data_IF_892629675576
#
_entry.id   IF_892629675576
#
_cell.length_a   1.000
_cell.length_b   1.000
_cell.length_c   1.000
_cell.angle_alpha   90.00
_cell.angle_beta   90.00
_cell.angle_gamma   90.00
#
_symmetry.space_group_name_H-M   'P 1'
#
loop_
_entity.id
_entity.type
_entity.pdbx_description
1 polymer ?
#
# COMPACT_ATOMS: atom_id res chain seq x y z
N UNK A 1 26.05 50.43 -0.08
CA UNK A 1 24.87 49.84 1.00
C UNK A 1 23.79 49.18 -0.05
N UNK A 2 24.19 48.05 -1.07
CA UNK A 2 22.93 47.69 -1.79
C UNK A 2 23.38 46.44 -1.10
N UNK A 3 24.44 45.40 -0.35
CA UNK A 3 24.18 44.21 -0.38
C UNK A 3 23.76 43.80 0.81
N UNK A 4 23.80 44.16 1.97
CA UNK A 4 22.55 43.54 3.26
C UNK A 4 21.12 43.71 2.84
N UNK A 5 20.78 44.71 1.85
CA UNK A 5 18.98 44.26 1.57
C UNK A 5 18.59 42.91 1.03
N UNK A 6 19.66 42.38 0.14
CA UNK A 6 19.54 41.38 -0.72
C UNK A 6 19.69 39.89 0.43
N UNK A 7 20.67 40.12 1.14
CA UNK A 7 20.64 38.88 2.56
C UNK A 7 19.57 38.87 3.25
N UNK A 8 18.65 39.82 3.80
CA UNK A 8 17.53 40.08 4.81
C UNK A 8 16.36 39.22 3.79
N UNK A 9 16.23 39.64 2.33
CA UNK A 9 15.33 39.34 1.80
C UNK A 9 14.78 37.58 1.37
N UNK A 10 16.20 37.28 1.31
CA UNK A 10 16.66 35.66 1.26
C UNK A 10 16.23 34.64 2.57
N UNK A 11 16.02 35.60 3.43
CA UNK A 11 15.86 35.00 5.21
C UNK A 11 14.53 34.80 4.87
N UNK A 12 14.22 35.99 5.01
CA UNK A 12 12.65 36.11 5.00
C UNK A 12 11.96 35.99 3.89
N UNK A 13 11.86 35.36 2.55
CA UNK A 13 11.47 34.17 1.89
C UNK A 13 11.45 32.64 1.92
N UNK A 14 13.01 32.55 2.24
CA UNK A 14 13.15 31.10 3.54
C UNK A 14 12.36 30.34 4.37
N UNK A 15 11.96 31.54 5.16
CA UNK A 15 11.12 31.30 6.56
C UNK A 15 9.89 31.25 5.93
N UNK A 16 9.97 32.51 5.03
CA UNK A 16 7.91 32.10 4.77
C UNK A 16 7.91 30.87 3.95
N UNK A 17 8.88 30.32 3.02
CA UNK A 17 9.03 28.86 2.61
C UNK A 17 8.59 27.84 3.52
N UNK A 18 9.10 27.34 4.68
CA UNK A 18 9.55 26.90 5.78
C UNK A 18 8.13 26.83 6.22
N UNK A 19 7.29 28.01 6.71
CA UNK A 19 6.08 27.80 7.28
C UNK A 19 4.94 27.59 6.84
N UNK A 20 4.78 28.22 4.94
CA UNK A 20 3.79 27.47 4.51
C UNK A 20 3.87 25.97 4.26
N UNK A 21 5.32 25.39 4.02
CA UNK A 21 5.22 23.87 3.96
C UNK A 21 4.75 23.22 5.59
N UNK A 22 4.73 24.02 6.15
CA UNK A 22 4.54 23.19 7.97
C UNK A 22 2.88 23.37 7.63
N UNK A 23 2.35 24.85 7.29
CA UNK A 23 0.89 24.77 7.16
C UNK A 23 0.17 23.87 6.10
N UNK A 24 0.60 23.85 5.19
CA UNK A 24 0.52 22.92 4.28
C UNK A 24 0.35 20.85 4.84
N UNK A 25 1.26 21.08 5.55
CA UNK A 25 1.49 19.48 6.68
C UNK A 25 0.71 19.45 7.38
N UNK A 26 0.68 20.34 8.19
CA UNK A 26 -1.11 20.30 9.49
C UNK A 26 -2.63 20.34 8.43
N UNK A 27 -2.44 21.12 7.16
CA UNK A 27 -3.66 20.36 6.26
C UNK A 27 -3.98 19.48 5.96
N UNK A 28 -3.11 18.53 5.49
CA UNK A 28 -2.99 17.56 4.79
C UNK A 28 -3.60 16.31 6.41
N UNK A 29 -2.43 16.58 7.35
CA UNK A 29 -2.29 15.61 8.80
C UNK A 29 -4.01 16.00 8.88
N UNK A 30 -4.77 17.45 9.14
CA UNK A 30 -5.87 17.20 9.89
C UNK A 30 -7.29 16.91 8.69
N UNK A 31 -6.94 16.37 7.34
CA UNK A 31 -8.26 16.54 6.77
C UNK A 31 -7.84 14.70 6.94
N UNK A 32 -6.62 13.81 7.35
CA UNK A 32 -6.83 11.96 7.20
C UNK A 32 -6.99 12.02 8.44
N UNK A 33 -7.01 12.93 9.42
CA UNK A 33 -7.69 12.98 10.42
C UNK A 33 -9.06 12.52 11.03
N UNK A 34 -9.77 13.81 9.48
CA UNK A 34 -11.33 14.01 9.44
C UNK A 34 -11.86 12.61 8.89
N UNK A 35 -10.72 12.49 8.31
CA UNK A 35 -11.26 11.14 7.17
C UNK A 35 -11.57 10.05 8.09
N UNK A 36 -10.85 9.68 9.20
CA UNK A 36 -10.76 8.68 10.11
C UNK A 36 -12.30 8.89 10.82
N UNK A 37 -12.55 10.15 11.44
CA UNK A 37 -13.55 10.30 12.39
C UNK A 37 -14.92 10.13 11.91
N UNK A 38 -15.20 10.53 10.30
CA UNK A 38 -16.23 10.82 9.93
C UNK A 38 -16.20 8.69 9.12
N UNK A 39 -15.26 8.30 8.61
CA UNK A 39 -15.48 6.77 8.94
C UNK A 39 -15.74 5.97 9.61
N UNK A 40 -15.67 6.22 10.91
CA UNK A 40 -15.91 5.48 12.25
C UNK A 40 -17.47 5.28 12.19
N UNK A 41 -17.91 7.23 12.46
CA UNK A 41 -19.56 6.43 12.21
C UNK A 41 -20.13 5.80 11.00
N UNK A 42 -19.82 5.73 9.51
CA UNK A 42 -20.65 5.39 8.46
C UNK A 42 -20.12 4.07 8.47
N UNK A 43 -18.98 3.24 9.32
CA UNK A 43 -18.75 1.99 9.49
C UNK A 43 -20.12 1.01 10.19
N UNK A 44 -20.37 -0.23 9.51
CA UNK A 44 -21.17 -1.45 9.66
C UNK A 44 -20.94 -2.37 11.22
N UNK A 45 -21.97 -1.77 11.82
CA UNK A 45 -21.47 -2.33 13.53
C UNK A 45 -20.51 -3.11 13.87
N UNK A 46 -20.60 -4.59 12.90
CA UNK A 46 -19.60 -5.51 12.74
C UNK A 46 -18.08 -5.47 12.39
N UNK A 47 -18.06 -4.15 11.96
CA UNK A 47 -16.50 -3.43 11.01
C UNK A 47 -16.26 -2.10 11.74
N UNK A 48 -17.16 -2.03 12.80
CA UNK A 48 -16.55 -0.90 13.70
C UNK A 48 -15.50 -1.06 14.67
N UNK A 49 -14.96 -2.46 15.09
CA UNK A 49 -13.37 -3.10 15.76
C UNK A 49 -12.52 -3.40 14.88
N UNK A 50 -12.10 -2.22 14.35
CA UNK A 50 -10.82 -2.07 13.77
C UNK A 50 -9.64 -1.47 14.35
N UNK A 51 -8.17 -1.69 13.94
CA UNK A 51 -6.92 -0.81 14.95
C UNK A 51 -7.13 0.16 13.83
N UNK A 52 -6.28 0.97 14.05
CA UNK A 52 -5.16 2.01 12.66
C UNK A 52 -4.42 2.86 13.25
N UNK A 53 -3.92 3.42 12.14
CA UNK A 53 -2.82 4.22 12.56
C UNK A 53 -2.58 5.14 11.55
N UNK A 54 -2.53 6.36 11.94
CA UNK A 54 -2.34 7.83 11.67
C UNK A 54 -1.20 8.51 11.39
N UNK A 55 -0.65 8.70 9.97
CA UNK A 55 0.61 9.37 9.54
C UNK A 55 0.55 10.99 8.91
N UNK A 56 1.20 11.16 8.52
CA UNK A 56 0.64 12.68 8.62
C UNK A 56 -0.26 13.00 6.87
N UNK A 57 -0.06 11.94 5.99
CA UNK A 57 -0.52 12.22 5.09
C UNK A 57 -1.38 10.48 4.57
N UNK A 58 -1.27 9.93 5.43
CA UNK A 58 -1.91 8.47 5.33
C UNK A 58 -2.77 8.00 6.48
N UNK A 59 -3.88 7.07 6.23
CA UNK A 59 -4.68 6.57 7.23
C UNK A 59 -4.15 5.64 6.83
N UNK A 60 -3.94 3.92 7.35
CA UNK A 60 -4.29 2.74 7.45
C UNK A 60 -5.00 2.55 8.64
N UNK A 61 -6.22 1.32 8.10
CA UNK A 61 -7.36 0.64 8.59
C UNK A 61 -6.90 -0.99 8.72
N UNK A 62 -7.17 -1.18 9.72
CA UNK A 62 -6.66 -2.58 9.45
C UNK A 62 -7.50 -3.85 10.46
N UNK A 63 -8.23 -5.12 10.51
CA UNK A 63 -8.74 -6.10 11.40
C UNK A 63 -8.03 -6.81 11.33
N UNK A 64 -6.58 -7.55 10.85
CA UNK A 64 -5.68 -8.54 11.18
C UNK A 64 -4.49 -7.83 11.40
N UNK A 65 -3.61 -8.53 10.80
CA UNK A 65 -2.52 -8.15 10.58
C UNK A 65 -1.90 -7.05 9.79
N UNK A 66 -0.73 -5.87 9.98
CA UNK A 66 -0.92 -4.70 9.25
C UNK A 66 -0.37 -4.63 7.99
N UNK A 67 0.14 -5.96 8.02
CA UNK A 67 0.30 -6.23 6.21
C UNK A 67 -1.03 -6.34 5.19
N UNK A 68 -1.91 -6.60 6.18
CA UNK A 68 -3.29 -6.92 5.32
C UNK A 68 -4.69 -5.15 6.06
N UNK A 69 -4.08 -4.15 5.17
CA UNK A 69 -4.77 -2.96 5.78
C UNK A 69 -5.60 -2.05 4.60
N UNK A 70 -6.84 -1.06 4.82
CA UNK A 70 -7.42 -0.53 3.88
C UNK A 70 -6.07 0.68 4.20
N UNK A 71 -6.18 1.85 3.32
CA UNK A 71 -5.49 2.76 3.52
C UNK A 71 -6.66 4.12 2.49
N UNK A 72 -6.54 5.10 3.09
CA UNK A 72 -6.24 6.79 2.30
C UNK A 72 -4.85 7.54 2.15
N UNK A 73 -4.71 7.35 1.23
CA UNK A 73 -2.90 8.00 0.82
C UNK A 73 -3.63 9.02 0.04
N UNK A 74 -2.85 10.63 0.67
CA UNK A 74 -2.47 12.13 0.08
C UNK A 74 -1.45 11.67 -0.74
N UNK A 75 -1.27 12.10 -1.85
CA UNK A 75 -0.27 12.26 -2.60
C UNK A 75 -0.12 13.40 -2.99
N UNK A 76 0.88 14.16 -2.76
CA UNK A 76 1.45 15.47 -3.39
C UNK A 76 1.54 15.76 -4.52
N UNK A 77 2.30 14.92 -5.23
CA UNK A 77 2.48 14.71 -6.28
C UNK A 77 2.12 13.06 -6.77
N UNK A 78 1.06 12.80 -7.80
CA UNK A 78 0.90 13.57 -8.83
C UNK A 78 -0.59 14.58 -7.97
N UNK A 79 -1.03 14.57 -7.33
CA UNK A 79 -1.87 15.67 -6.54
C UNK A 79 -3.07 14.77 -6.71
N UNK A 80 -3.20 14.00 -5.82
CA UNK A 80 -3.74 12.59 -5.58
C UNK A 80 -4.10 11.95 -3.98
N UNK A 81 -5.76 11.62 -4.38
CA UNK A 81 -5.70 10.73 -2.79
C UNK A 81 -6.10 9.29 -3.42
N UNK A 82 -5.27 8.15 -3.39
CA UNK A 82 -5.81 6.57 -3.15
C UNK A 82 -6.15 6.57 -1.90
N UNK A 83 -7.24 5.37 -2.21
CA UNK A 83 -8.48 4.70 -1.69
C UNK A 83 -8.11 3.01 -1.90
N UNK A 84 -7.50 2.76 -1.22
CA UNK A 84 -7.43 0.94 -1.38
C UNK A 84 -7.57 0.01 -0.34
N UNK A 85 -7.32 -1.18 -0.59
CA UNK A 85 -6.69 -2.48 0.37
C UNK A 85 -5.51 -3.05 -0.27
N UNK A 86 -3.82 -2.74 0.77
CA UNK A 86 -3.46 -3.48 0.31
C UNK A 86 -2.93 -4.70 1.30
N UNK A 87 -1.80 -5.08 0.52
CA UNK A 87 -1.22 -6.71 0.82
C UNK A 87 0.43 -6.65 0.58
N UNK A 88 0.68 -6.48 1.86
CA UNK A 88 2.44 -6.32 1.89
C UNK A 88 3.15 -6.90 2.70
N UNK A 89 2.24 -8.47 2.77
CA UNK A 89 3.00 -9.24 3.50
C UNK A 89 4.00 -10.07 2.39
N UNK A 90 4.49 -11.93 2.53
CA UNK A 90 5.07 -12.27 1.82
C UNK A 90 4.08 -12.34 0.46
N UNK A 91 4.81 -12.90 -0.62
CA UNK A 91 4.43 -12.94 -2.02
C UNK A 91 3.57 -13.73 -2.56
N UNK A 92 3.74 -15.05 -1.58
CA UNK A 92 2.85 -16.21 -1.63
C UNK A 92 1.08 -15.78 -0.79
N UNK A 93 1.20 -15.27 0.21
CA UNK A 93 0.34 -14.33 1.51
C UNK A 93 -0.14 -13.98 0.51
N UNK A 94 0.58 -12.74 -0.16
CA UNK A 94 -0.52 -11.81 -1.08
C UNK A 94 -0.85 -12.44 -2.19
N UNK A 95 -0.27 -13.35 -3.31
CA UNK A 95 -1.04 -13.83 -4.19
C UNK A 95 -2.35 -14.30 -3.74
N UNK A 96 -2.33 -14.73 -2.44
CA UNK A 96 -3.56 -15.83 -1.73
C UNK A 96 -4.68 -14.48 -1.82
N UNK A 97 -4.48 -13.35 -1.54
CA UNK A 97 -5.22 -12.80 -1.06
C UNK A 97 -5.94 -11.92 -2.43
N UNK A 98 -5.02 -11.85 -3.60
CA UNK A 98 -5.16 -10.95 -4.85
C UNK A 98 -6.35 -12.56 -5.25
N UNK A 99 -5.74 -13.38 -5.33
CA UNK A 99 -6.91 -14.60 -6.12
C UNK A 99 -7.87 -14.69 -5.65
N UNK A 100 -8.08 -14.68 -3.98
CA UNK A 100 -9.45 -14.58 -3.18
C UNK A 100 -10.25 -13.28 -3.65
N UNK A 101 -10.14 -12.16 -3.89
CA UNK A 101 -10.53 -10.86 -4.47
C UNK A 101 -10.92 -11.17 -5.93
N UNK A 102 -9.99 -11.41 -6.99
CA UNK A 102 -10.40 -12.23 -8.47
C UNK A 102 -11.30 -13.04 -8.43
N UNK A 103 -11.57 -13.93 -7.72
CA UNK A 103 -12.58 -14.91 -7.45
C UNK A 103 -14.13 -14.35 -7.21
N UNK A 104 -14.49 -13.20 -6.62
CA UNK A 104 -15.61 -12.12 -6.24
C UNK A 104 -15.25 -11.02 -7.31
N UNK A 105 -14.12 -11.00 -8.53
CA UNK A 105 -14.14 -9.69 -9.15
C UNK A 105 -15.68 -8.92 -9.79
N UNK A 106 -16.42 -9.87 -10.15
CA UNK A 106 -17.77 -9.44 -10.74
C UNK A 106 -19.01 -9.04 -9.64
N UNK A 107 -18.61 -9.16 -8.37
CA UNK A 107 -19.55 -8.46 -7.07
C UNK A 107 -18.76 -7.29 -6.85
N UNK A 108 -17.12 -7.22 -6.86
CA UNK A 108 -16.66 -6.18 -6.47
C UNK A 108 -16.90 -4.97 -7.20
N UNK A 109 -17.07 -5.08 -8.76
CA UNK A 109 -16.86 -4.09 -9.79
C UNK A 109 -18.34 -3.78 -9.63
N UNK A 110 -19.28 -4.17 -9.40
CA UNK A 110 -20.89 -4.30 -9.42
C UNK A 110 -20.62 -3.12 -7.93
N UNK A 111 -20.32 -3.64 -6.99
CA UNK A 111 -20.34 -3.26 -5.58
C UNK A 111 -19.16 -1.19 -5.85
N UNK A 112 -18.21 -1.55 -5.94
CA UNK A 112 -17.30 -0.93 -6.26
C UNK A 112 -16.88 0.29 -7.09
N UNK A 113 -17.55 -0.01 -8.41
CA UNK A 113 -17.42 0.04 -10.23
C UNK A 113 -15.97 0.31 -10.64
N UNK A 114 -16.19 0.48 -11.80
CA UNK A 114 -14.56 0.18 -12.53
C UNK A 114 -13.61 0.93 -12.32
N UNK A 115 -13.40 1.54 -11.20
CA UNK A 115 -12.57 2.17 -10.78
C UNK A 115 -11.22 1.54 -9.97
N UNK A 116 -12.41 0.58 -9.36
CA UNK A 116 -11.44 -0.16 -8.75
C UNK A 116 -10.72 -1.42 -9.14
N UNK A 117 -9.31 -1.20 -9.18
CA UNK A 117 -8.29 -2.02 -9.68
C UNK A 117 -7.40 -2.84 -9.04
N UNK A 118 -7.65 -3.89 -9.14
CA UNK A 118 -6.95 -5.07 -8.63
C UNK A 118 -5.54 -5.20 -9.12
N UNK A 119 -4.10 -4.70 -8.72
CA UNK A 119 -3.15 -4.90 -9.94
C UNK A 119 -2.03 -5.19 -8.82
N UNK A 120 -0.70 -6.01 -8.90
CA UNK A 120 0.55 -6.12 -8.93
C UNK A 120 1.63 -5.03 -8.75
N UNK A 121 1.39 -4.06 -7.77
CA UNK A 121 1.97 -3.15 -7.41
C UNK A 121 3.60 -2.85 -7.48
N UNK A 122 4.24 -4.12 -6.50
CA UNK A 122 5.78 -4.06 -6.90
C UNK A 122 5.83 -5.61 -6.83
N UNK A 123 7.19 -6.40 -6.81
CA UNK A 123 7.33 -7.93 -7.04
C UNK A 123 6.67 -8.64 -5.79
N UNK A 124 6.42 -8.11 -4.72
CA UNK A 124 5.75 -8.86 -3.39
C UNK A 124 4.79 -8.27 -3.29
N UNK A 125 4.11 -6.76 -3.77
CA UNK A 125 3.12 -5.88 -2.91
C UNK A 125 1.74 -6.57 -3.76
N UNK A 126 0.16 -6.27 -3.45
CA UNK A 126 -0.68 -6.48 -4.36
C UNK A 126 -1.66 -5.55 -3.72
N UNK A 127 -2.46 -4.72 -4.45
CA UNK A 127 -3.12 -4.06 -3.83
C UNK A 127 -4.69 -3.96 -4.94
N UNK A 128 -6.01 -3.78 -4.01
CA UNK A 128 -7.00 -3.14 -4.42
C UNK A 128 -7.35 -1.93 -4.70
N UNK A 129 -7.26 -0.66 -5.01
CA UNK A 129 -7.07 0.21 -5.71
C UNK A 129 -7.65 1.89 -6.02
N UNK A 130 -8.19 2.74 -6.33
CA UNK A 130 -8.30 3.73 -7.04
C UNK A 130 -8.00 4.93 -6.72
N UNK A 131 -7.54 5.44 -7.52
CA UNK A 131 -6.62 6.80 -7.37
C UNK A 131 -7.77 8.05 -7.93
N UNK A 132 -8.17 9.00 -6.70
CA UNK A 132 -8.88 10.11 -7.03
C UNK A 132 -8.13 11.71 -7.21
N UNK A 133 -8.13 12.65 -8.21
CA UNK A 133 -7.36 13.70 -8.70
C UNK A 133 -8.22 14.64 -7.32
N UNK A 134 -7.02 15.54 -7.20
CA UNK A 134 -7.40 16.32 -6.16
C UNK A 134 -7.66 17.46 -6.85
N UNK A 135 -8.53 18.45 -6.99
CA UNK A 135 -8.51 19.36 -8.31
C UNK A 135 -7.89 20.99 -7.75
N UNK A 136 -7.56 21.55 -8.63
CA UNK A 136 -7.17 23.10 -8.57
C UNK A 136 -5.85 23.09 -9.25
N UNK A 137 -5.77 24.46 -9.37
CA UNK A 137 -5.06 24.66 -10.32
C UNK A 137 -3.25 24.46 -9.70
N UNK A 138 -3.17 24.41 -8.77
CA UNK A 138 -2.04 24.52 -8.18
C UNK A 138 -2.02 24.00 -6.54
N UNK A 139 -1.04 23.34 -5.73
CA UNK A 139 -1.28 22.65 -4.62
C UNK A 139 -1.65 23.64 -3.54
N UNK A 140 -2.62 23.22 -2.71
CA UNK A 140 -3.13 24.53 -1.95
C UNK A 140 -4.36 23.68 -0.76
N UNK A 141 -3.82 22.84 0.04
CA UNK A 141 -4.53 21.66 0.85
C UNK A 141 -5.66 22.53 1.15
N UNK A 142 -5.21 23.59 1.94
CA UNK A 142 -6.22 24.44 3.03
C UNK A 142 -7.35 24.59 1.95
N UNK A 143 -7.39 25.02 0.70
CA UNK A 143 -8.59 25.29 -0.44
C UNK A 143 -9.14 23.97 -1.06
N UNK A 144 -7.95 23.02 -1.17
CA UNK A 144 -8.49 21.81 -1.71
C UNK A 144 -8.77 20.68 -0.89
N UNK A 145 -8.25 20.03 0.18
CA UNK A 145 -9.06 19.21 0.81
C UNK A 145 -10.12 19.95 1.89
N UNK A 146 -11.35 19.94 1.20
CA UNK A 146 -12.29 20.16 2.20
C UNK A 146 -13.07 19.25 2.66
N UNK A 147 -14.21 19.98 4.07
CA UNK A 147 -15.54 18.90 4.25
C UNK A 147 -15.91 17.88 3.77
N UNK A 148 -16.21 18.15 2.39
CA UNK A 148 -17.08 18.01 1.60
C UNK A 148 -16.40 16.36 1.03
N UNK A 149 -15.31 16.85 0.17
CA UNK A 149 -13.94 15.70 0.00
C UNK A 149 -13.90 14.66 1.74
N UNK A 150 -13.97 14.92 2.65
CA UNK A 150 -13.73 14.17 3.94
C UNK A 150 -14.87 13.22 3.84
N UNK A 151 -15.98 13.62 3.52
CA UNK A 151 -17.46 12.74 3.29
C UNK A 151 -17.67 11.80 2.45
N UNK A 152 -16.69 12.27 1.35
CA UNK A 152 -16.82 11.63 0.24
C UNK A 152 -15.45 10.40 0.14
N UNK A 153 -14.45 10.82 0.38
CA UNK A 153 -13.46 9.83 0.73
C UNK A 153 -13.77 9.08 2.04
N UNK A 154 -13.89 9.32 3.21
CA UNK A 154 -14.44 8.42 4.31
C UNK A 154 -15.53 7.73 3.82
N UNK A 155 -16.54 8.11 3.24
CA UNK A 155 -17.71 7.23 2.45
C UNK A 155 -17.02 5.59 1.37
N UNK A 156 -16.57 6.93 0.67
CA UNK A 156 -15.88 5.39 -0.34
C UNK A 156 -14.95 4.72 0.65
N UNK A 157 -14.09 4.90 1.69
CA UNK A 157 -13.59 3.97 1.73
C UNK A 157 -14.58 3.14 3.13
N UNK A 158 -15.33 3.70 3.81
CA UNK A 158 -16.09 2.86 4.75
C UNK A 158 -16.63 1.72 3.51
N UNK A 159 -17.12 2.04 2.13
CA UNK A 159 -17.37 1.35 1.02
C UNK A 159 -16.59 -0.54 0.37
N UNK A 160 -15.35 0.64 0.72
CA UNK A 160 -14.49 -0.57 0.49
C UNK A 160 -14.16 -1.32 1.15
N UNK A 161 -14.36 -1.02 2.33
CA UNK A 161 -14.13 -1.82 3.99
C UNK A 161 -15.92 -2.90 3.98
N UNK A 162 -16.44 -2.27 4.00
CA UNK A 162 -17.70 -3.23 3.49
C UNK A 162 -18.13 -4.26 2.64
N UNK A 163 -17.12 -4.00 1.57
CA UNK A 163 -17.57 -4.83 0.44
C UNK A 163 -16.40 -6.10 0.63
N UNK A 164 -15.14 -5.73 0.82
CA UNK A 164 -14.06 -6.13 0.75
C UNK A 164 -13.61 -7.02 2.08
N UNK A 165 -14.25 -7.00 3.27
CA UNK A 165 -13.38 -7.04 4.42
C UNK A 165 -14.00 -8.17 4.82
N UNK A 166 -15.23 -8.56 4.40
CA UNK A 166 -16.04 -10.23 4.46
C UNK A 166 -15.55 -11.28 3.70
N UNK A 167 -14.61 -11.03 2.10
CA UNK A 167 -13.93 -11.57 1.94
C UNK A 167 -12.85 -12.04 2.32
N UNK A 168 -11.77 -10.63 2.72
CA UNK A 168 -10.80 -10.82 3.45
C UNK A 168 -10.76 -11.77 4.70
N UNK A 169 -12.18 -11.61 5.19
CA UNK A 169 -12.37 -11.96 6.85
C UNK A 169 -12.52 -13.56 6.21
N UNK A 170 -12.94 -14.42 5.40
CA UNK A 170 -12.95 -15.38 4.79
C UNK A 170 -12.06 -16.09 4.19
N UNK A 171 -11.27 -15.35 3.53
CA UNK A 171 -9.69 -15.95 3.38
C UNK A 171 -8.91 -15.95 4.49
N UNK A 172 -8.73 -15.10 5.84
CA UNK A 172 -8.22 -15.28 6.84
C UNK A 172 -8.21 -16.54 7.55
N UNK A 173 -9.90 -16.72 7.53
CA UNK A 173 -9.93 -17.98 8.20
C UNK A 173 -9.66 -19.26 7.39
N UNK A 174 -9.63 -18.97 6.07
CA UNK A 174 -9.43 -20.65 5.44
C UNK A 174 -8.04 -20.84 5.51
N UNK A 175 -7.65 -22.00 6.09
CA UNK A 175 -6.57 -23.03 6.53
C UNK A 175 -5.39 -22.67 5.84
N UNK A 176 -3.81 -22.14 5.60
CA UNK A 176 -2.49 -21.96 5.17
C UNK A 176 -2.40 -23.48 4.88
N UNK A 177 -2.08 -24.03 3.84
CA UNK A 177 -1.96 -25.55 3.41
C UNK A 177 -0.56 -25.55 3.44
N UNK A 178 0.23 -26.63 4.35
CA UNK A 178 1.07 -26.48 4.51
C UNK A 178 2.17 -26.11 3.32
N UNK A 179 3.39 -25.43 3.13
CA UNK A 179 4.22 -25.47 2.16
C UNK A 179 4.96 -26.70 1.66
N UNK A 180 5.01 -27.13 0.61
CA UNK A 180 5.63 -28.74 0.47
C UNK A 180 6.68 -28.32 0.86
N UNK A 181 7.53 -29.09 1.38
CA UNK A 181 9.09 -28.99 1.39
C UNK A 181 9.54 -28.92 0.13
N UNK A 182 10.59 -27.80 0.25
CA UNK A 182 11.33 -27.53 -1.36
C UNK A 182 12.03 -28.80 -1.44
N UNK A 183 11.45 -29.63 -2.30
CA UNK A 183 12.35 -30.60 -2.93
C UNK A 183 13.40 -30.29 -3.89
N UNK A 184 14.47 -29.84 -2.98
CA UNK A 184 15.59 -29.33 -4.06
C UNK A 184 16.62 -28.98 -3.25
N UNK A 185 17.45 -30.13 -2.34
CA UNK A 185 18.79 -29.87 -1.73
C UNK A 185 19.19 -31.24 -1.32
N UNK A 186 19.22 -32.58 -2.64
CA UNK A 186 19.58 -33.74 -3.04
C UNK A 186 20.26 -34.11 -3.96
N UNK A 187 21.49 -33.86 -4.57
CA UNK A 187 21.77 -33.70 -5.63
C UNK A 187 23.11 -32.97 -6.03
N UNK A 188 23.86 -32.94 -5.52
CA UNK A 188 24.85 -32.59 -5.50
C UNK A 188 26.28 -33.26 -4.97
N UNK A 189 26.57 -34.59 -4.74
CA UNK A 189 27.52 -35.02 -4.17
C UNK A 189 27.95 -36.88 -4.66
N UNK A 190 28.47 -36.93 -5.66
CA UNK A 190 29.07 -38.02 -5.81
C UNK A 190 29.21 -38.25 -7.64
N UNK A 191 30.44 -37.86 -7.86
CA UNK A 191 31.34 -38.48 -9.09
C UNK A 191 32.88 -37.44 -9.12
N UNK A 192 33.51 -37.44 -8.32
CA UNK A 192 34.95 -37.50 -8.60
C UNK A 192 35.61 -38.94 -7.84
N UNK A 193 35.70 -39.55 -8.67
CA UNK A 193 36.59 -40.74 -8.39
C UNK A 193 37.78 -41.17 -9.26
N UNK A 194 39.47 -40.34 -9.10
CA UNK A 194 40.39 -40.85 -9.44
C UNK A 194 40.65 -41.61 -10.37
N UNK A 195 41.30 -40.54 -11.35
CA UNK A 195 42.06 -41.44 -12.62
C UNK A 195 43.55 -40.72 -12.42
N UNK A 196 44.72 -42.31 -11.47
CA UNK A 196 46.06 -41.97 -12.09
C UNK A 196 46.26 -43.46 -11.35
N UNK A 197 46.65 -44.33 -11.61
CA UNK A 197 48.23 -44.53 -12.20
C UNK A 197 48.70 -45.09 -12.80
N UNK A 198 49.44 -45.77 -14.34
CA UNK A 198 50.54 -46.88 -14.10
C UNK A 198 50.18 -48.09 -14.84
N UNK A 199 50.20 -49.13 -15.88
CA UNK A 199 51.00 -50.13 -16.12
C UNK A 199 51.70 -50.19 -17.77
N UNK A 200 52.79 -49.88 -17.54
CA UNK A 200 54.16 -50.25 -18.07
C UNK A 200 54.30 -51.16 -19.45
N UNK A 201 55.44 -51.72 -19.73
CA UNK A 201 56.20 -50.99 -21.05
C UNK A 201 56.02 -52.44 -22.09
N UNK A 202 56.65 -52.46 -23.11
CA UNK A 202 56.86 -53.30 -24.06
C UNK A 202 56.39 -53.83 -24.87
N UNK A 203 56.13 -54.96 -26.01
CA UNK A 203 57.20 -54.95 -26.94
C UNK A 203 56.98 -54.56 -28.48
N UNK A 204 58.05 -54.29 -29.32
CA UNK A 204 57.96 -54.31 -30.80
C UNK A 204 58.33 -55.63 -31.02
N UNK A 205 58.13 -56.11 -32.53
CA UNK A 205 59.44 -55.29 -33.60
C UNK A 205 58.72 -54.56 -33.86
#
# INVERSE_FOLDING_TARGET
>A
MRRARFALDLAALAGAAVATALLHHGHVQAFVADVYDALRALLPARLRRHRSKLFPSLLQVYYGKPEVHYEVWVQRKPRAIEIGLHFEGERESNRRWADALAASAAQIQAALGPRAELEQWTRSWTRLHETRPIVGEDWRPKRDLTPELVREVAARLARYITVLEPIVEQERATPRRPRAPRSGAAGAAASRSTARRASARSRRP
#
